data_IF_964036292044
#
_entry.id   IF_964036292044
#
_cell.length_a   1.000
_cell.length_b   1.000
_cell.length_c   1.000
_cell.angle_alpha   90.00
_cell.angle_beta   90.00
_cell.angle_gamma   90.00
#
_symmetry.space_group_name_H-M   'P 1'
#
loop_
_entity.id
_entity.type
_entity.pdbx_description
1 polymer ?
#
# COMPACT_ATOMS: atom_id res chain seq x y z
N UNK A 1 7.58 -16.08 -18.94
CA UNK A 1 6.45 -16.10 -18.64
C UNK A 1 5.98 -14.93 -17.49
N UNK A 2 6.39 -14.09 -18.14
CA UNK A 2 6.09 -13.07 -17.31
C UNK A 2 5.37 -11.41 -18.17
N UNK A 3 4.64 -10.71 -17.58
CA UNK A 3 4.15 -9.52 -18.03
C UNK A 3 2.67 -9.38 -17.80
N UNK A 4 1.71 -9.47 -18.73
CA UNK A 4 0.62 -9.22 -18.92
C UNK A 4 -0.45 -10.54 -18.53
N UNK A 5 0.27 -11.69 -18.46
CA UNK A 5 -0.51 -12.97 -17.31
C UNK A 5 -0.71 -13.24 -16.40
N UNK A 6 0.24 -12.44 -15.65
CA UNK A 6 0.99 -12.19 -14.15
C UNK A 6 0.14 -10.78 -13.93
N UNK A 7 0.08 -9.98 -14.35
CA UNK A 7 -1.03 -8.88 -14.15
C UNK A 7 -2.48 -8.66 -14.27
N UNK A 8 -3.00 -9.38 -15.24
CA UNK A 8 -4.03 -10.45 -15.07
C UNK A 8 -4.11 -10.99 -13.56
N UNK A 9 -3.70 -12.41 -13.79
CA UNK A 9 -3.80 -13.09 -12.30
C UNK A 9 -3.68 -12.47 -10.89
N UNK A 10 -3.00 -10.86 -10.90
CA UNK A 10 -2.95 -10.08 -10.43
C UNK A 10 -4.18 -9.43 -10.16
N UNK A 11 -4.88 -9.07 -11.12
CA UNK A 11 -5.63 -8.28 -10.74
C UNK A 11 -7.16 -9.06 -10.81
N UNK A 12 -6.96 -10.36 -10.88
CA UNK A 12 -8.11 -11.81 -10.81
C UNK A 12 -8.04 -11.71 -9.20
N UNK A 13 -7.35 -11.81 -8.57
CA UNK A 13 -6.77 -12.31 -7.08
C UNK A 13 -7.21 -10.84 -6.72
N UNK A 14 -7.39 -9.16 -7.25
CA UNK A 14 -8.03 -8.70 -6.43
C UNK A 14 -9.06 -8.58 -6.85
N UNK A 15 -9.68 -9.04 -7.73
CA UNK A 15 -11.32 -8.69 -8.21
C UNK A 15 -12.00 -9.57 -7.16
N UNK A 16 -11.32 -10.60 -6.92
CA UNK A 16 -11.76 -11.48 -6.14
C UNK A 16 -12.16 -11.23 -4.44
N UNK A 17 -10.68 -10.77 -3.63
CA UNK A 17 -11.27 -10.69 -2.30
C UNK A 17 -12.12 -9.54 -2.32
N UNK A 18 -12.26 -8.34 -3.15
CA UNK A 18 -13.37 -7.13 -3.23
C UNK A 18 -14.67 -7.69 -3.52
N UNK A 19 -14.83 -8.72 -4.51
CA UNK A 19 -16.36 -9.19 -4.79
C UNK A 19 -16.51 -10.20 -3.94
N UNK A 20 -16.19 -11.14 -3.24
CA UNK A 20 -16.22 -12.63 -2.76
C UNK A 20 -16.42 -12.44 -0.56
N UNK A 21 -15.70 -11.77 -0.57
CA UNK A 21 -14.92 -11.47 0.49
C UNK A 21 -16.41 -10.64 1.71
N UNK A 22 -17.45 -9.97 0.91
CA UNK A 22 -17.99 -8.11 1.57
C UNK A 22 -19.28 -9.09 2.29
N UNK A 23 -20.03 -10.27 1.55
CA UNK A 23 -21.13 -9.84 2.21
C UNK A 23 -22.10 -11.49 2.26
N UNK A 24 -21.52 -12.92 2.67
CA UNK A 24 -22.40 -13.71 2.85
C UNK A 24 -21.13 -14.74 3.98
N UNK A 25 -22.47 -14.86 5.04
CA UNK A 25 -21.83 -16.08 6.31
C UNK A 25 -21.51 -17.22 5.32
N UNK A 26 -21.83 -17.81 3.92
CA UNK A 26 -21.45 -18.68 3.14
C UNK A 26 -20.66 -19.06 2.70
N UNK A 27 -19.45 -17.89 2.74
CA UNK A 27 -18.33 -17.48 1.88
C UNK A 27 -17.23 -17.53 2.47
N UNK A 28 -17.13 -17.14 3.82
CA UNK A 28 -16.34 -17.00 4.88
C UNK A 28 -14.80 -17.76 4.36
N UNK A 29 -14.99 -18.73 4.14
CA UNK A 29 -13.44 -19.69 4.00
C UNK A 29 -12.96 -19.61 2.56
N UNK A 30 -13.84 -18.89 1.76
CA UNK A 30 -13.28 -18.89 0.43
C UNK A 30 -12.80 -17.31 -0.06
N UNK A 31 -13.48 -16.31 0.97
CA UNK A 31 -12.73 -14.70 1.25
C UNK A 31 -11.39 -15.18 1.64
N UNK A 32 -11.44 -15.89 2.95
CA UNK A 32 -10.29 -16.16 3.55
C UNK A 32 -9.24 -16.68 2.89
N UNK A 33 -9.57 -17.46 2.06
CA UNK A 33 -8.24 -18.30 1.19
C UNK A 33 -7.54 -17.25 -0.09
N UNK A 34 -8.55 -16.43 -0.48
CA UNK A 34 -8.29 -15.36 -1.15
C UNK A 34 -7.48 -14.32 -0.91
N UNK A 35 -7.96 -13.93 0.53
CA UNK A 35 -7.05 -12.71 1.25
C UNK A 35 -5.49 -13.50 1.71
N UNK A 36 -5.52 -14.68 1.69
CA UNK A 36 -4.16 -15.44 2.45
C UNK A 36 -3.84 -15.39 0.89
N UNK A 37 -4.52 -15.65 -0.26
CA UNK A 37 -3.52 -15.64 -1.56
C UNK A 37 -2.76 -14.25 -2.30
N UNK A 38 -3.91 -13.20 -1.75
CA UNK A 38 -3.63 -11.43 -1.96
C UNK A 38 -2.21 -11.57 -1.24
N UNK A 39 -2.03 -11.60 -0.09
CA UNK A 39 -1.33 -11.48 0.97
C UNK A 39 -0.05 -11.82 0.43
N UNK A 40 -0.02 -13.50 0.07
CA UNK A 40 1.23 -13.71 -0.45
C UNK A 40 1.52 -13.30 -1.28
N UNK A 41 0.88 -13.06 -2.52
CA UNK A 41 1.50 -12.34 -3.51
C UNK A 41 1.83 -11.43 -3.62
N UNK A 42 1.44 -10.58 -2.80
CA UNK A 42 1.74 -9.18 -2.60
C UNK A 42 2.70 -8.74 -1.55
N UNK A 43 3.15 -10.16 -0.75
CA UNK A 43 4.36 -9.76 0.71
C UNK A 43 5.72 -9.01 -0.22
N UNK A 44 6.45 -9.44 -1.77
CA UNK A 44 7.01 -9.11 -2.17
C UNK A 44 7.54 -7.63 -2.50
N UNK A 45 6.22 -7.77 -3.33
CA UNK A 45 5.72 -6.15 -4.29
C UNK A 45 5.71 -5.04 -2.82
N UNK A 46 4.57 -5.17 -1.92
CA UNK A 46 4.39 -4.53 -0.88
C UNK A 46 6.19 -3.79 -0.50
N UNK A 47 6.94 -4.44 0.29
CA UNK A 47 8.12 -4.14 0.80
C UNK A 47 8.99 -3.48 -0.57
N UNK A 48 9.08 -3.77 -1.74
CA UNK A 48 9.12 -3.10 -3.24
C UNK A 48 8.82 -1.51 -2.96
N UNK A 49 7.73 -1.94 -2.88
CA UNK A 49 6.99 -0.23 -3.20
C UNK A 49 7.23 0.82 -1.86
N UNK A 50 7.75 -0.10 -0.77
CA UNK A 50 7.96 1.12 0.24
C UNK A 50 9.32 1.83 -0.30
N UNK A 51 10.37 0.99 -0.76
CA UNK A 51 11.28 1.67 -0.78
C UNK A 51 11.09 2.58 -2.59
N UNK A 52 10.35 2.29 -3.63
CA UNK A 52 10.47 3.25 -4.82
C UNK A 52 9.70 3.84 -4.77
N UNK A 53 8.18 4.48 -3.71
CA UNK A 53 7.59 5.47 -2.79
C UNK A 53 8.65 6.29 -2.20
N UNK A 54 9.59 5.75 -1.21
CA UNK A 54 10.88 6.63 -0.93
C UNK A 54 11.40 7.47 -1.68
N UNK A 55 12.30 6.44 -2.70
CA UNK A 55 12.61 7.25 -4.01
C UNK A 55 11.54 8.10 -4.66
N UNK A 56 10.02 8.00 -5.26
CA UNK A 56 9.20 9.11 -6.20
C UNK A 56 8.89 10.46 -4.79
N UNK A 57 9.09 9.64 -3.53
CA UNK A 57 8.59 11.25 -2.55
C UNK A 57 10.33 11.72 -2.36
N UNK A 58 11.26 11.54 -2.54
CA UNK A 58 12.99 12.18 -2.73
C UNK A 58 12.52 13.33 -3.84
N UNK A 59 11.77 12.39 -5.50
CA UNK A 59 11.68 13.14 -6.54
C UNK A 59 11.09 14.53 -6.21
N UNK A 60 9.81 14.33 -5.48
CA UNK A 60 9.00 15.12 -5.62
C UNK A 60 9.29 16.07 -4.12
N UNK A 61 10.50 16.11 -3.48
CA UNK A 61 11.01 17.22 -2.12
C UNK A 61 10.06 16.47 -0.88
N UNK A 62 9.24 15.68 -0.72
CA UNK A 62 8.61 15.01 0.59
C UNK A 62 9.71 14.48 0.92
N UNK A 63 9.31 14.08 2.40
CA UNK A 63 9.71 13.46 3.67
C UNK A 63 10.20 12.27 2.91
N UNK A 64 11.17 11.84 2.23
CA UNK A 64 11.65 10.50 1.55
C UNK A 64 12.17 9.50 3.10
N UNK A 65 12.70 10.59 4.23
CA UNK A 65 13.27 9.48 5.41
C UNK A 65 11.98 8.91 5.83
N UNK A 66 11.32 9.72 6.22
CA UNK A 66 10.12 9.44 7.09
C UNK A 66 9.25 8.20 6.45
N UNK A 67 8.92 8.38 4.78
CA UNK A 67 8.35 7.15 4.39
C UNK A 67 9.01 5.92 4.44
N UNK A 68 10.04 5.86 4.52
CA UNK A 68 10.75 4.57 4.29
C UNK A 68 10.95 4.19 6.32
N UNK A 69 10.77 5.40 7.16
CA UNK A 69 11.05 5.04 8.55
C UNK A 69 9.52 4.42 8.74
N UNK A 70 8.32 5.17 8.07
CA UNK A 70 6.76 4.92 8.97
C UNK A 70 6.50 3.53 8.50
N UNK A 71 7.08 3.47 7.36
CA UNK A 71 6.40 1.77 6.18
C UNK A 71 6.88 0.87 6.88
N UNK A 72 8.19 1.22 7.70
CA UNK A 72 8.99 -0.14 8.08
C UNK A 72 8.48 -0.21 9.90
N UNK A 73 8.34 0.97 10.36
CA UNK A 73 7.92 1.55 12.03
C UNK A 73 6.43 0.64 12.22
N UNK A 74 5.39 1.13 11.28
CA UNK A 74 4.01 0.93 11.32
C UNK A 74 3.70 -0.33 10.54
N UNK A 75 4.08 -0.97 9.85
CA UNK A 75 3.93 -2.62 9.20
C UNK A 75 3.31 -3.31 9.28
N UNK A 76 2.65 -3.26 11.16
CA UNK A 76 1.73 -4.24 11.78
C UNK A 76 0.55 -3.51 12.17
N UNK A 77 0.37 -2.42 11.65
CA UNK A 77 -0.96 -1.77 12.02
C UNK A 77 -1.85 -1.85 11.60
N UNK A 78 -1.71 -2.91 10.10
CA UNK A 78 -2.73 -3.35 9.34
C UNK A 78 -3.42 -4.53 9.39
N UNK A 79 -4.41 -5.09 9.31
CA UNK A 79 -4.67 -6.58 9.19
C UNK A 79 -4.11 -6.97 8.03
N UNK A 80 -3.96 -6.78 7.00
CA UNK A 80 -3.31 -7.33 6.11
C UNK A 80 -1.58 -6.87 6.14
N UNK A 81 -0.64 -7.98 6.38
CA UNK A 81 0.78 -7.77 6.23
C UNK A 81 1.20 -6.76 5.00
N UNK A 82 0.37 -6.52 4.37
CA UNK A 82 1.32 -5.73 3.19
C UNK A 82 0.73 -4.30 2.81
N UNK A 83 -0.32 -3.66 3.74
CA UNK A 83 -1.27 -2.37 3.42
C UNK A 83 -0.36 -1.38 4.07
N UNK A 84 -0.17 -1.92 5.32
CA UNK A 84 0.69 -0.95 5.84
C UNK A 84 1.87 0.05 5.50
N UNK A 85 3.15 -1.09 4.79
CA UNK A 85 4.17 -0.57 3.56
C UNK A 85 3.80 1.21 3.15
N UNK A 86 2.47 0.48 1.65
CA UNK A 86 2.35 2.03 1.18
C UNK A 86 1.74 3.05 2.20
N UNK A 87 0.56 2.93 2.57
CA UNK A 87 -0.14 3.47 3.63
C UNK A 87 1.10 4.01 4.58
N UNK A 88 1.99 3.25 5.12
CA UNK A 88 3.15 4.70 6.03
C UNK A 88 3.83 5.24 4.93
N UNK A 89 4.27 4.94 3.76
CA UNK A 89 5.06 5.48 3.30
C UNK A 89 4.22 6.70 2.69
N UNK A 90 3.08 6.67 2.34
CA UNK A 90 2.47 7.96 2.33
C UNK A 90 2.37 8.84 3.60
N UNK A 91 2.16 8.46 4.60
CA UNK A 91 1.61 8.78 5.72
C UNK A 91 3.53 9.72 6.24
N UNK A 92 4.01 9.02 5.98
CA UNK A 92 5.76 9.67 6.87
C UNK A 92 5.95 10.66 5.51
N UNK A 93 6.17 10.16 4.05
CA UNK A 93 6.34 11.38 3.07
C UNK A 93 5.36 12.64 3.37
N UNK A 94 4.16 11.90 3.92
CA UNK A 94 3.73 13.76 4.04
C UNK A 94 3.01 14.65 5.62
N UNK A 95 3.52 14.02 6.18
CA UNK A 95 3.76 13.89 7.85
C UNK A 95 2.61 13.94 8.58
N UNK A 96 0.87 12.86 7.63
CA UNK A 96 -0.13 12.71 8.39
C UNK A 96 -0.14 11.18 8.98
N UNK A 97 -0.94 11.10 9.86
CA UNK A 97 -1.73 9.90 10.24
C UNK A 97 -2.81 9.74 9.60
N UNK A 98 -3.06 8.07 9.41
CA UNK A 98 -3.92 7.28 8.71
C UNK A 98 -4.32 6.73 10.24
N UNK A 99 -5.75 5.84 9.57
CA UNK A 99 -6.29 5.12 10.45
C UNK A 99 -6.97 5.71 11.65
N UNK A 100 -6.69 4.82 12.43
CA UNK A 100 -7.36 5.49 14.06
C UNK A 100 -8.90 4.96 14.43
N UNK A 101 -9.35 5.32 15.81
CA UNK A 101 -10.62 5.27 16.32
C UNK A 101 -11.64 5.86 15.44
N UNK A 102 -12.36 4.97 14.71
CA UNK A 102 -13.78 5.31 13.85
C UNK A 102 -15.06 5.10 14.75
N UNK A 103 -15.99 5.85 14.55
CA UNK A 103 -17.55 5.30 14.83
C UNK A 103 -18.13 4.77 13.84
N UNK A 104 -18.69 3.65 13.81
CA UNK A 104 -19.19 2.90 12.99
C UNK A 104 -20.54 2.52 13.42
N UNK A 105 -21.88 2.92 13.30
CA UNK A 105 -23.24 2.76 14.12
C UNK A 105 -23.26 2.99 15.35
N UNK A 106 -22.75 3.89 15.80
CA UNK A 106 -22.63 4.38 17.18
C UNK A 106 -21.29 3.41 18.04
N UNK A 107 -20.95 2.71 17.52
CA UNK A 107 -19.81 1.80 17.85
C UNK A 107 -18.55 2.45 17.71
N UNK A 108 -17.54 2.80 18.89
CA UNK A 108 -16.40 3.23 18.59
C UNK A 108 -15.64 1.65 17.91
N UNK A 109 -14.69 1.61 17.06
CA UNK A 109 -14.15 0.55 16.59
C UNK A 109 -12.73 0.79 16.28
N UNK A 110 -12.00 0.62 17.33
CA UNK A 110 -10.31 1.39 17.23
C UNK A 110 -9.43 0.62 16.43
N UNK A 111 -8.82 1.32 15.68
CA UNK A 111 -7.72 0.62 14.78
C UNK A 111 -6.21 1.30 14.87
N UNK A 112 -5.48 0.32 14.96
CA UNK A 112 -3.82 0.98 15.19
C UNK A 112 -4.32 2.69 13.87
N UNK A 113 -3.19 3.04 14.53
CA UNK A 113 -2.94 4.35 13.73
C UNK A 113 -1.08 4.22 12.70
N UNK A 114 -1.61 4.83 11.49
CA UNK A 114 -0.31 4.69 10.80
C UNK A 114 0.25 6.00 10.37
N UNK A 115 1.46 6.35 10.78
CA UNK A 115 2.40 7.56 10.77
C UNK A 115 2.01 8.82 11.79
N UNK A 116 2.51 9.82 11.51
CA UNK A 116 2.85 10.68 12.58
C UNK A 116 1.44 11.75 12.31
N UNK A 117 1.49 12.36 13.54
CA UNK A 117 0.33 13.81 12.75
C UNK A 117 1.04 14.82 13.27
N UNK A 118 1.96 15.21 12.61
CA UNK A 118 2.46 16.47 12.08
C UNK A 118 1.79 17.83 11.92
N UNK A 119 0.44 17.18 11.20
CA UNK A 119 -0.51 18.03 10.80
C UNK A 119 -2.02 17.39 10.46
N UNK A 120 -2.90 18.05 10.27
CA UNK A 120 -4.17 17.63 9.98
C UNK A 120 -3.62 16.82 8.21
N UNK A 121 -5.13 15.79 8.48
CA UNK A 121 -5.26 15.52 6.71
C UNK A 121 -6.14 16.32 6.23
N UNK A 122 -6.15 16.68 4.95
CA UNK A 122 -6.39 17.83 3.66
C UNK A 122 -7.19 17.20 2.79
N UNK A 123 -7.82 17.51 1.73
CA UNK A 123 -8.04 17.03 0.40
C UNK A 123 -7.20 16.91 -0.30
N UNK A 124 -6.29 17.89 -0.11
CA UNK A 124 -5.31 18.16 -1.12
C UNK A 124 -4.26 16.81 -0.61
N UNK A 125 -4.09 16.21 0.22
CA UNK A 125 -3.14 14.75 0.03
C UNK A 125 -3.93 14.01 0.00
N UNK A 126 -4.74 13.54 -1.00
CA UNK A 126 -5.07 13.04 -2.51
C UNK A 126 -4.61 13.05 -3.19
N UNK A 127 -4.60 14.36 -3.78
CA UNK A 127 -3.56 15.23 -5.00
C UNK A 127 -2.35 14.81 -4.74
N UNK A 128 -1.49 15.16 -3.70
CA UNK A 128 -0.19 14.56 -2.95
C UNK A 128 0.44 13.19 -3.46
N UNK A 129 -0.80 12.32 -2.87
CA UNK A 129 -0.43 10.75 -2.98
C UNK A 129 -0.71 9.91 -4.44
N UNK A 130 -1.59 11.06 -4.85
CA UNK A 130 -1.59 10.66 -6.79
C UNK A 130 0.05 11.10 -7.35
N UNK A 131 0.87 12.19 -6.73
CA UNK A 131 1.73 12.70 -7.45
C UNK A 131 3.16 11.60 -6.69
N UNK A 132 3.02 11.13 -5.87
CA UNK A 132 4.02 10.22 -5.11
C UNK A 132 3.19 8.47 -6.28
N UNK A 133 2.04 8.42 -6.59
CA UNK A 133 1.85 7.15 -7.21
C UNK A 133 2.47 7.74 -8.04
N UNK A 134 2.39 8.25 -9.02
CA UNK A 134 3.00 8.91 -10.61
C UNK A 134 4.75 8.65 -10.22
N UNK A 135 4.94 9.31 -9.99
CA UNK A 135 6.45 9.16 -9.19
C UNK A 135 7.24 8.04 -8.68
N UNK A 136 6.78 6.98 -8.27
CA UNK A 136 6.43 5.85 -8.18
C UNK A 136 7.10 4.96 -9.01
N UNK A 137 5.38 4.79 -9.93
CA UNK A 137 5.49 4.01 -11.28
C UNK A 137 6.71 4.51 -12.15
N UNK A 138 6.69 5.64 -12.31
CA UNK A 138 7.76 6.16 -13.44
C UNK A 138 9.00 5.97 -12.91
N UNK A 139 10.10 5.25 -11.06
CA UNK A 139 10.91 5.01 -11.11
C UNK A 139 10.82 3.52 -11.18
N UNK A 140 10.01 2.80 -11.00
CA UNK A 140 9.91 1.84 -11.51
C UNK A 140 9.97 0.97 -12.28
N UNK A 141 9.27 1.81 -13.44
CA UNK A 141 9.84 1.36 -14.98
C UNK A 141 11.54 1.44 -15.01
N UNK A 142 11.85 2.82 -14.71
CA UNK A 142 13.18 3.36 -14.46
C UNK A 142 14.45 1.53 -14.32
N UNK A 143 14.07 2.05 -13.08
CA UNK A 143 14.47 0.70 -12.41
C UNK A 143 14.53 -0.39 -12.97
N UNK A 144 13.36 -1.10 -13.25
CA UNK A 144 13.27 -2.61 -13.69
C UNK A 144 13.65 -2.73 -14.65
N UNK A 145 13.55 -1.75 -15.81
CA UNK A 145 14.13 -1.67 -17.58
C UNK A 145 15.68 -1.49 -17.37
N UNK A 146 16.29 -0.50 -16.20
CA UNK A 146 17.55 -0.72 -16.22
C UNK A 146 18.25 -2.37 -15.36
N UNK A 147 17.55 -2.80 -14.38
CA UNK A 147 17.86 -4.07 -14.01
C UNK A 147 17.36 -5.09 -14.94
N UNK A 148 16.59 -4.73 -15.72
CA UNK A 148 16.87 -6.08 -16.89
C UNK A 148 17.43 -5.93 -18.44
N UNK A 149 18.36 -4.87 -18.55
CA UNK A 149 19.20 -4.53 -19.61
C UNK A 149 20.61 -4.89 -19.18
N UNK A 150 20.61 -4.71 -17.56
CA UNK A 150 22.00 -5.63 -16.92
C UNK A 150 21.98 -6.79 -16.72
N UNK A 151 20.89 -7.69 -16.75
CA UNK A 151 20.68 -9.51 -16.89
C UNK A 151 20.55 -9.30 -18.16
N UNK A 152 20.27 -9.46 -19.09
CA UNK A 152 20.08 -9.80 -20.02
C UNK A 152 20.68 -8.44 -21.76
#
# INVERSE_FOLDING_TARGET
>A
IGGAPLAMAYKAINTLDSTVGYKNDKYKDLGFASAKIDDIANFIPARISSILMAIGSFILKYNYKDALKISIRDRKNHKSPNCAYPEGAVAGALGIQLGGTNIYFGKEVYKPTIGDKYREIEVNDIVKTNKIMYATSITSIVVFTIIFKFLY
#
